data_IF_333522970879
#
_entry.id   IF_333522970879
#
_cell.length_a   1.000
_cell.length_b   1.000
_cell.length_c   1.000
_cell.angle_alpha   90.00
_cell.angle_beta   90.00
_cell.angle_gamma   90.00
#
_symmetry.space_group_name_H-M   'P 1'
#
loop_
_entity.id
_entity.type
_entity.pdbx_description
1 polymer ?
#
# COMPACT_ATOMS: atom_id res chain seq x y z
N UNK A 1 20.53 4.42 -16.87
CA UNK A 1 20.56 3.32 -16.20
C UNK A 1 18.77 3.75 -15.56
N UNK A 2 17.79 2.73 -15.79
CA UNK A 2 16.59 2.44 -16.10
C UNK A 2 16.68 2.49 -14.30
N UNK A 3 15.86 3.59 -13.82
CA UNK A 3 14.88 3.13 -12.48
C UNK A 3 14.54 1.97 -12.20
N UNK A 4 14.88 0.78 -11.68
CA UNK A 4 13.77 -0.12 -11.61
C UNK A 4 12.41 0.04 -10.75
N UNK A 5 11.36 -0.17 -12.07
CA UNK A 5 10.11 0.41 -11.56
C UNK A 5 9.41 -1.07 -10.88
N UNK A 6 9.34 -0.44 -9.50
CA UNK A 6 9.32 -1.26 -8.92
C UNK A 6 7.49 -1.54 -9.11
N UNK A 7 7.67 -2.93 -9.38
CA UNK A 7 6.25 -3.63 -10.13
C UNK A 7 5.11 -3.53 -8.86
N UNK A 8 3.99 -2.52 -9.27
CA UNK A 8 3.28 -2.53 -8.25
C UNK A 8 2.83 -3.85 -7.77
N UNK A 9 2.58 -4.29 -6.65
CA UNK A 9 2.08 -5.26 -5.82
C UNK A 9 0.96 -6.17 -6.62
N UNK A 10 0.82 -7.08 -7.61
CA UNK A 10 0.25 -7.39 -8.22
C UNK A 10 -1.57 -8.07 -7.65
N UNK A 11 -1.73 -8.06 -6.46
CA UNK A 11 -2.98 -8.18 -5.50
C UNK A 11 -3.51 -7.11 -4.69
N UNK A 12 -4.59 -6.79 -4.51
CA UNK A 12 -5.04 -6.42 -3.43
C UNK A 12 -4.90 -7.44 -1.72
N UNK A 13 -4.80 -6.57 -0.34
CA UNK A 13 -5.10 -7.39 0.50
C UNK A 13 -6.41 -8.13 0.68
N UNK A 14 -5.86 -9.46 1.53
CA UNK A 14 -7.36 -10.11 1.64
C UNK A 14 -7.75 -10.40 2.95
N UNK A 15 -6.90 -9.49 3.57
CA UNK A 15 -8.24 -9.31 5.19
C UNK A 15 -9.53 -9.26 4.98
N UNK A 16 -10.31 -9.83 5.52
CA UNK A 16 -11.46 -9.88 5.64
C UNK A 16 -12.35 -9.82 4.39
N UNK A 17 -12.01 -10.16 3.45
CA UNK A 17 -12.43 -10.24 1.80
C UNK A 17 -13.16 -10.76 1.85
N UNK A 18 -14.80 -10.95 1.28
CA UNK A 18 -15.84 -11.72 1.14
C UNK A 18 -16.11 -13.18 0.27
N UNK A 19 -16.20 -13.80 0.66
CA UNK A 19 -16.45 -15.28 0.12
C UNK A 19 -16.62 -15.44 -1.17
N UNK A 20 -17.50 -14.61 -1.68
CA UNK A 20 -17.59 -14.49 -3.08
C UNK A 20 -16.98 -13.61 -3.83
N UNK A 21 -16.05 -12.77 -3.16
CA UNK A 21 -14.88 -12.57 -4.26
C UNK A 21 -13.89 -13.56 -4.46
N UNK A 22 -13.72 -14.18 -3.66
CA UNK A 22 -12.90 -15.54 -3.16
C UNK A 22 -13.22 -16.29 -4.34
N UNK A 23 -14.32 -16.87 -4.34
CA UNK A 23 -14.96 -17.97 -5.71
C UNK A 23 -14.50 -17.59 -6.54
N UNK A 24 -15.21 -16.06 -6.84
CA UNK A 24 -15.16 -15.67 -8.31
C UNK A 24 -14.10 -14.49 -8.93
N UNK A 25 -13.02 -14.66 -7.94
CA UNK A 25 -11.49 -14.77 -8.17
C UNK A 25 -11.61 -15.86 -9.06
N UNK A 26 -11.16 -17.24 -8.19
CA UNK A 26 -11.08 -18.46 -8.47
C UNK A 26 -11.63 -19.05 -10.06
N UNK A 27 -12.81 -18.86 -10.24
CA UNK A 27 -13.66 -18.85 -11.62
C UNK A 27 -13.22 -18.70 -12.60
N UNK A 28 -13.37 -19.61 -13.65
CA UNK A 28 -12.36 -19.29 -14.97
C UNK A 28 -13.09 -18.57 -15.74
N UNK A 29 -12.82 -17.84 -16.86
CA UNK A 29 -12.84 -16.52 -17.94
C UNK A 29 -14.14 -16.39 -17.96
N UNK A 30 -15.02 -18.23 -18.78
CA UNK A 30 -16.31 -17.99 -19.09
C UNK A 30 -17.41 -17.80 -18.02
N UNK A 31 -17.00 -17.94 -16.75
CA UNK A 31 -17.84 -17.99 -15.30
C UNK A 31 -17.48 -16.69 -14.16
N UNK A 32 -17.00 -15.59 -15.24
CA UNK A 32 -16.71 -14.19 -14.43
C UNK A 32 -17.41 -13.00 -15.11
N UNK A 33 -17.90 -13.54 -15.90
CA UNK A 33 -19.33 -12.80 -16.85
C UNK A 33 -20.45 -12.74 -16.08
N UNK A 34 -20.69 -13.85 -15.44
CA UNK A 34 -21.80 -14.52 -14.54
C UNK A 34 -21.41 -13.68 -13.44
N UNK A 35 -22.40 -12.77 -13.28
CA UNK A 35 -22.22 -12.08 -11.38
C UNK A 35 -22.53 -13.15 -10.55
N UNK A 36 -22.61 -13.04 -9.21
CA UNK A 36 -22.65 -13.32 -7.81
C UNK A 36 -23.69 -12.80 -7.23
N UNK A 37 -24.80 -13.85 -7.04
CA UNK A 37 -25.94 -13.19 -6.28
C UNK A 37 -25.42 -13.45 -4.26
N UNK A 38 -25.99 -12.19 -3.60
CA UNK A 38 -24.64 -11.66 -2.42
C UNK A 38 -26.22 -11.38 -1.88
N UNK A 39 -26.67 -11.69 -0.36
CA UNK A 39 -27.48 -11.33 0.80
C UNK A 39 -26.58 -10.00 1.04
N UNK A 40 -27.49 -8.68 0.51
CA UNK A 40 -26.86 -7.08 0.79
C UNK A 40 -26.83 -7.16 2.63
N UNK A 41 -27.61 -7.73 3.58
CA UNK A 41 -27.41 -7.10 4.88
C UNK A 41 -26.08 -8.13 5.48
N UNK A 42 -25.57 -9.11 4.92
CA UNK A 42 -24.04 -10.06 4.89
C UNK A 42 -23.05 -9.34 4.23
N UNK A 43 -23.68 -9.05 2.97
CA UNK A 43 -22.42 -8.62 2.56
C UNK A 43 -22.06 -7.18 2.78
N UNK A 44 -22.39 -6.22 3.07
CA UNK A 44 -22.25 -4.82 3.71
C UNK A 44 -21.20 -5.12 4.58
N UNK A 45 -21.54 -5.89 5.53
CA UNK A 45 -20.62 -5.74 6.59
C UNK A 45 -19.17 -6.42 6.24
N UNK A 46 -18.90 -7.38 5.47
CA UNK A 46 -17.89 -7.97 4.95
C UNK A 46 -17.45 -6.97 3.95
N UNK A 47 -17.90 -6.30 3.19
CA UNK A 47 -17.48 -5.59 1.90
C UNK A 47 -16.67 -4.38 2.84
N UNK A 48 -17.30 -3.85 3.89
CA UNK A 48 -16.93 -2.38 4.49
C UNK A 48 -15.76 -2.95 5.83
N UNK A 49 -16.04 -4.56 6.31
CA UNK A 49 -14.65 -4.78 6.91
C UNK A 49 -13.35 -5.06 5.50
N UNK A 50 -13.63 -5.58 4.48
CA UNK A 50 -13.02 -5.67 3.69
C UNK A 50 -12.14 -4.15 3.44
N UNK A 51 -12.66 -3.58 2.72
CA UNK A 51 -12.91 -2.06 2.04
C UNK A 51 -11.82 -1.45 3.06
N UNK A 52 -12.18 -1.26 4.63
CA UNK A 52 -11.59 -0.38 5.60
C UNK A 52 -9.87 -1.19 5.85
N UNK A 53 -9.86 -2.51 5.46
CA UNK A 53 -8.66 -2.95 5.60
C UNK A 53 -7.92 -3.53 4.72
N UNK A 54 -8.27 -2.73 3.29
CA UNK A 54 -7.37 -1.93 1.64
C UNK A 54 -6.96 -0.77 2.29
N UNK A 55 -7.78 -0.03 2.63
CA UNK A 55 -7.13 1.78 3.06
C UNK A 55 -5.84 1.49 3.48
N UNK A 56 -5.01 3.25 3.68
CA UNK A 56 -3.78 3.18 3.63
C UNK A 56 -4.37 3.33 5.52
N UNK A 57 -3.44 3.27 6.14
CA UNK A 57 -3.62 3.15 7.38
C UNK A 57 -2.92 5.02 8.53
N UNK A 58 -3.36 5.76 7.44
CA UNK A 58 -3.76 7.35 7.94
C UNK A 58 -4.92 7.29 7.14
N UNK A 59 -5.57 6.83 6.37
CA UNK A 59 -6.94 6.73 5.71
C UNK A 59 -8.17 6.13 6.40
N UNK A 60 -8.13 5.06 7.32
CA UNK A 60 -8.40 4.10 7.76
C UNK A 60 -8.71 4.39 9.53
N UNK A 61 -9.75 5.42 9.59
CA UNK A 61 -10.20 5.08 11.19
C UNK A 61 -10.35 4.07 11.42
N UNK A 62 -9.69 3.44 12.48
CA UNK A 62 -9.70 2.54 13.00
C UNK A 62 -10.84 1.92 13.61
N UNK A 63 -12.01 2.46 13.91
CA UNK A 63 -13.52 2.41 14.33
C UNK A 63 -14.30 2.74 13.41
N UNK A 64 -14.27 3.05 11.98
CA UNK A 64 -14.70 3.33 10.67
C UNK A 64 -16.14 2.59 10.95
N UNK A 65 -17.05 2.29 11.67
CA UNK A 65 -18.18 1.39 11.32
C UNK A 65 -18.96 1.87 9.86
N UNK A 66 -18.83 3.06 9.58
CA UNK A 66 -19.60 3.54 7.94
C UNK A 66 -18.69 4.06 7.68
N UNK A 67 -18.49 4.26 6.14
CA UNK A 67 -17.94 4.66 5.02
C UNK A 67 -17.70 5.90 4.82
N UNK A 68 -18.70 6.50 5.22
CA UNK A 68 -18.73 7.77 5.52
C UNK A 68 -17.45 8.49 7.01
N UNK A 69 -17.14 7.72 7.60
CA UNK A 69 -16.35 7.98 8.71
C UNK A 69 -14.60 7.68 8.34
N UNK A 70 -14.85 7.69 7.27
CA UNK A 70 -13.15 7.08 6.59
C UNK A 70 -12.85 9.30 6.12
N UNK A 71 -11.57 9.44 6.65
CA UNK A 71 -11.28 10.26 6.17
C UNK A 71 -10.44 10.62 5.07
N UNK A 72 -11.31 11.42 4.42
CA UNK A 72 -11.16 12.46 3.16
C UNK A 72 -10.09 13.62 3.18
N UNK A 73 -9.84 14.19 4.27
CA UNK A 73 -9.49 15.18 4.60
C UNK A 73 -8.32 15.47 4.02
N UNK A 74 -7.17 14.15 4.37
CA UNK A 74 -5.93 14.19 4.74
C UNK A 74 -5.07 13.36 3.23
N UNK A 75 -5.16 14.10 2.62
CA UNK A 75 -5.01 13.84 1.19
C UNK A 75 -3.31 14.31 0.94
N UNK A 76 -2.77 13.31 1.06
CA UNK A 76 -1.80 12.49 1.43
C UNK A 76 -1.38 12.00 -0.94
N UNK A 77 -0.13 12.60 -1.28
CA UNK A 77 -0.34 12.57 -2.92
C UNK A 77 0.81 12.02 -3.04
N UNK A 78 1.67 11.19 -2.33
CA UNK A 78 2.77 10.35 -2.40
C UNK A 78 2.26 8.67 -2.58
N UNK A 79 3.73 7.93 -3.71
CA UNK A 79 3.04 6.85 -3.92
C UNK A 79 2.98 5.69 -2.45
N UNK A 80 3.82 6.15 -1.57
CA UNK A 80 4.25 5.37 -0.46
C UNK A 80 3.14 5.24 0.21
N UNK A 81 2.07 6.18 0.41
CA UNK A 81 1.05 6.54 1.82
C UNK A 81 -0.33 5.79 0.38
N UNK A 82 -0.20 5.57 -0.64
CA UNK A 82 -1.20 4.68 -1.42
C UNK A 82 -1.49 3.25 -1.55
N UNK A 83 0.60 2.85 -0.99
CA UNK A 83 0.46 1.62 -1.81
C UNK A 83 0.00 0.38 -1.32
N UNK A 84 -1.12 0.49 -0.72
CA UNK A 84 -1.81 -0.68 0.50
C UNK A 84 -2.89 -0.70 -1.03
N UNK A 85 -3.58 0.51 -1.60
CA UNK A 85 -4.57 0.19 -3.12
C UNK A 85 -3.43 0.51 -4.07
N UNK A 86 -2.74 1.17 -4.65
CA UNK A 86 -2.25 1.15 -5.43
C UNK A 86 -1.22 -0.21 -6.14
N UNK A 87 -2.79 -0.96 -6.63
CA UNK A 87 -2.02 -2.72 -6.77
C UNK A 87 -2.59 -2.99 -8.00
N UNK A 88 -2.03 -3.27 -9.22
CA UNK A 88 -2.22 -3.55 -10.37
C UNK A 88 -2.26 -5.05 -10.98
N UNK A 89 -2.60 -5.29 -12.03
CA UNK A 89 -2.90 -6.83 -12.32
C UNK A 89 -4.34 -7.49 -11.99
N UNK A 90 -4.36 -8.80 -12.60
CA UNK A 90 -5.86 -9.13 -12.21
C UNK A 90 -6.56 -9.11 -11.10
N UNK A 91 -6.07 -8.92 -9.94
CA UNK A 91 -6.95 -9.16 -8.69
C UNK A 91 -6.60 -7.67 -8.08
N UNK A 92 -6.33 -6.35 -8.84
CA UNK A 92 -6.39 -5.13 -8.66
C UNK A 92 -7.58 -4.23 -8.41
N UNK A 93 -7.88 -3.17 -8.45
CA UNK A 93 -9.25 -2.13 -8.12
C UNK A 93 -10.42 -2.73 -8.70
N UNK A 94 -10.04 -3.53 -10.05
CA UNK A 94 -11.39 -3.69 -10.63
C UNK A 94 -12.00 -4.85 -9.92
N UNK A 95 -11.51 -5.64 -8.92
CA UNK A 95 -12.34 -6.45 -7.92
C UNK A 95 -13.52 -5.78 -6.95
N UNK A 96 -12.64 -4.40 -6.91
CA UNK A 96 -13.58 -3.90 -5.85
C UNK A 96 -14.68 -3.44 -6.57
N UNK A 97 -15.02 -3.14 -7.77
CA UNK A 97 -15.99 -2.24 -8.71
C UNK A 97 -16.68 -3.44 -9.42
N UNK A 98 -16.07 -4.89 -9.19
CA UNK A 98 -16.79 -6.00 -9.20
C UNK A 98 -17.62 -6.43 -8.58
N UNK A 99 -17.27 -6.14 -7.18
CA UNK A 99 -17.99 -6.38 -6.12
C UNK A 99 -19.42 -5.56 -5.15
N UNK A 100 -18.94 -4.09 -5.96
CA UNK A 100 -19.72 -3.23 -5.73
C UNK A 100 -21.24 -3.88 -6.61
N UNK A 101 -20.39 -3.99 -7.90
CA UNK A 101 -21.75 -4.43 -9.00
C UNK A 101 -22.36 -5.66 -8.76
N UNK A 102 -22.12 -6.47 -7.41
CA UNK A 102 -23.07 -7.34 -7.43
C UNK A 102 -24.11 -7.23 -5.94
N UNK A 103 -23.20 -6.24 -5.55
CA UNK A 103 -24.05 -5.80 -3.99
C UNK A 103 -25.15 -4.04 -4.83
N UNK A 104 -25.43 -3.66 -5.78
CA UNK A 104 -26.05 -2.48 -5.94
C UNK A 104 -27.28 -3.63 -6.78
N UNK A 105 -26.55 -4.86 -7.33
CA UNK A 105 -27.50 -5.47 -8.05
C UNK A 105 -28.60 -6.47 -7.23
N UNK A 106 -28.14 -6.54 -6.06
CA UNK A 106 -28.87 -7.11 -5.23
C UNK A 106 -29.80 -6.37 -4.46
N UNK A 107 -29.40 -5.31 -3.91
CA UNK A 107 -29.88 -3.96 -3.35
C UNK A 107 -29.46 -2.40 -3.33
N UNK A 108 -30.18 -2.06 -5.06
CA UNK A 108 -29.54 -0.71 -5.58
C UNK A 108 -30.17 0.48 -5.04
N UNK A 109 -31.34 0.15 -3.82
CA UNK A 109 -32.05 1.14 -3.10
C UNK A 109 -31.09 1.83 -1.69
N UNK A 110 -30.21 0.67 -1.31
CA UNK A 110 -29.41 0.54 -0.46
C UNK A 110 -28.77 2.18 -0.37
N UNK A 111 -28.68 3.11 0.74
CA UNK A 111 -27.72 4.23 0.62
C UNK A 111 -26.08 4.33 1.22
N UNK A 112 -26.11 3.01 1.53
CA UNK A 112 -24.71 2.44 2.15
C UNK A 112 -24.02 2.31 1.11
N UNK A 113 -24.47 0.94 -0.30
CA UNK A 113 -23.68 0.69 -1.17
C UNK A 113 -23.42 2.37 -2.01
N UNK A 114 -24.27 3.52 -2.42
CA UNK A 114 -23.94 4.66 -3.06
C UNK A 114 -22.58 5.10 -2.12
N UNK A 115 -22.68 5.41 -0.87
CA UNK A 115 -21.72 5.61 0.00
C UNK A 115 -20.47 4.89 -0.24
N UNK A 116 -20.15 3.66 -0.63
CA UNK A 116 -19.26 3.27 -0.94
C UNK A 116 -18.59 3.33 -2.38
N UNK A 117 -19.56 3.62 -3.44
CA UNK A 117 -19.50 3.78 -4.80
C UNK A 117 -18.41 4.66 -5.00
N UNK A 118 -19.05 6.08 -4.37
CA UNK A 118 -18.50 7.46 -3.69
C UNK A 118 -17.12 7.14 -3.58
N UNK A 119 -16.99 6.56 -2.18
CA UNK A 119 -15.44 6.66 -1.89
C UNK A 119 -14.51 5.85 -2.41
N UNK A 120 -14.90 4.53 -3.35
CA UNK A 120 -13.88 3.66 -4.32
C UNK A 120 -13.72 4.93 -5.44
N UNK A 121 -14.78 5.57 -6.02
CA UNK A 121 -14.66 6.53 -7.12
C UNK A 121 -13.04 7.75 -6.48
N UNK A 122 -13.56 8.42 -5.29
CA UNK A 122 -12.80 8.84 -4.88
C UNK A 122 -10.94 8.95 -4.77
N UNK A 123 -10.97 7.48 -4.21
CA UNK A 123 -9.60 6.70 -3.74
C UNK A 123 -9.07 6.37 -5.48
N UNK A 124 -9.99 6.39 -6.41
CA UNK A 124 -9.97 6.04 -7.69
C UNK A 124 -8.96 7.19 -8.00
N UNK A 125 -9.68 8.44 -8.39
CA UNK A 125 -9.46 9.90 -8.51
C UNK A 125 -7.82 10.11 -7.84
N UNK A 126 -7.68 9.77 -6.31
CA UNK A 126 -6.33 10.06 -5.50
C UNK A 126 -5.57 9.78 -6.73
N UNK A 127 -5.63 8.02 -6.50
CA UNK A 127 -4.85 6.77 -7.46
C UNK A 127 -3.86 7.54 -8.69
N UNK A 128 -5.28 7.95 -9.30
CA UNK A 128 -4.65 8.43 -10.79
C UNK A 128 -4.07 9.74 -10.56
N UNK A 129 -4.49 10.72 -10.17
CA UNK A 129 -3.29 11.85 -9.74
C UNK A 129 -1.97 12.08 -8.94
N UNK A 130 -1.96 10.26 -8.30
CA UNK A 130 -0.48 10.07 -7.98
C UNK A 130 0.36 9.18 -8.69
N UNK A 131 -0.44 8.88 -9.91
CA UNK A 131 0.29 8.09 -11.05
C UNK A 131 0.49 8.74 -12.17
N UNK A 132 -0.28 10.10 -11.88
CA UNK A 132 0.17 11.37 -13.07
C UNK A 132 0.80 12.02 -12.86
N UNK A 133 1.07 12.22 -11.54
CA UNK A 133 2.45 13.40 -10.81
C UNK A 133 3.90 12.80 -10.98
N UNK A 134 3.82 11.48 -11.38
CA UNK A 134 5.26 10.42 -11.58
C UNK A 134 5.75 10.74 -12.53
N UNK A 135 4.81 10.94 -13.58
CA UNK A 135 4.48 10.82 -15.07
C UNK A 135 5.41 12.14 -15.57
N UNK A 136 4.73 13.28 -14.48
CA UNK A 136 4.91 14.76 -15.16
C UNK A 136 6.70 15.21 -14.28
N UNK A 137 7.13 14.47 -13.45
CA UNK A 137 7.98 14.61 -12.87
C UNK A 137 9.39 14.07 -13.87
N UNK A 138 10.36 15.17 -14.11
CA UNK A 138 11.59 14.87 -15.12
C UNK A 138 12.73 14.46 -14.63
N UNK A 139 13.34 13.44 -15.16
CA UNK A 139 14.34 13.20 -14.78
C UNK A 139 15.55 13.87 -14.06
N UNK A 140 15.29 15.25 -13.69
CA UNK A 140 16.25 16.04 -12.74
C UNK A 140 17.14 15.86 -11.77
N UNK A 141 16.56 14.72 -11.05
CA UNK A 141 16.59 14.52 -9.90
C UNK A 141 18.15 13.12 -9.59
N UNK A 142 19.22 13.69 -10.35
CA UNK A 142 20.49 12.92 -10.72
C UNK A 142 22.12 13.64 -10.10
N UNK A 143 22.22 14.89 -9.55
CA UNK A 143 23.70 14.51 -9.58
C UNK A 143 23.86 16.09 -7.90
N UNK A 144 24.42 14.54 -7.36
CA UNK A 144 25.12 15.26 -6.10
C UNK A 144 26.62 14.50 -5.51
N UNK A 145 26.74 13.60 -6.40
CA UNK A 145 28.35 12.74 -5.88
C UNK A 145 29.38 13.37 -5.64
N UNK A 146 29.27 13.95 -4.16
CA UNK A 146 30.59 14.57 -3.68
C UNK A 146 31.46 13.21 -3.09
N UNK A 147 32.47 12.52 -4.35
CA UNK A 147 33.51 12.07 -4.08
C UNK A 147 34.41 12.75 -3.32
N UNK A 148 34.55 13.33 -2.35
CA UNK A 148 36.02 13.85 -2.01
C UNK A 148 36.98 12.52 -1.67
N UNK A 149 38.45 12.61 -2.38
CA UNK A 149 39.32 11.86 -3.03
C UNK A 149 40.74 11.49 -1.57
N UNK A 150 41.31 10.82 -1.19
CA UNK A 150 42.61 10.35 -2.06
C UNK A 150 43.64 10.77 -1.51
N UNK A 151 44.65 10.27 -0.20
CA UNK A 151 46.40 10.61 -0.09
C UNK A 151 46.14 8.79 0.05
N UNK A 152 47.59 8.26 0.26
CA UNK A 152 48.35 7.21 0.42
C UNK A 152 50.15 7.52 1.01
N UNK A 153 50.24 6.40 1.87
CA UNK A 153 51.48 6.04 2.60
C UNK A 153 51.08 4.89 3.98
N UNK A 154 51.82 4.47 4.31
CA UNK A 154 52.84 3.39 3.83
C UNK A 154 54.20 4.08 3.89
N UNK A 155 55.70 4.15 4.41
CA UNK A 155 55.84 3.00 5.34
C UNK A 155 56.83 2.96 6.41
N UNK A 156 56.78 2.21 8.02
CA UNK A 156 58.36 1.72 8.30
C UNK A 156 59.29 2.37 8.86
N UNK A 157 59.97 2.25 9.78
CA UNK A 157 60.32 0.86 10.64
C UNK A 157 60.89 1.26 12.13
N UNK A 158 60.38 -0.09 12.92
CA UNK A 158 61.26 -0.04 14.25
C UNK A 158 61.64 0.60 15.09
N UNK A 159 62.57 0.48 16.34
CA UNK A 159 62.28 -0.25 17.58
C UNK A 159 62.55 0.68 18.88
N UNK A 160 61.97 0.08 20.26
CA UNK A 160 62.55 -0.39 21.31
C UNK A 160 62.21 0.82 22.78
N UNK A 161 62.23 0.22 23.46
CA UNK A 161 61.63 1.39 24.87
C UNK A 161 61.09 0.40 25.69
N UNK A 162 61.82 -0.20 26.85
CA UNK A 162 61.33 -0.73 28.07
C UNK A 162 60.97 -0.01 29.22
N UNK A 163 59.88 -0.01 30.04
CA UNK A 163 60.01 -0.15 31.76
C UNK A 163 58.44 -0.01 32.40
N UNK A 164 58.12 -1.42 33.04
CA UNK A 164 57.87 -1.83 34.10
C UNK A 164 56.64 -0.60 34.79
N UNK A 165 55.78 -1.14 35.40
CA UNK A 165 55.66 -1.06 37.03
C UNK A 165 53.97 -0.91 37.60
N UNK A 166 53.78 -1.25 38.70
CA UNK A 166 52.53 -1.51 39.88
C UNK A 166 51.11 -1.65 39.17
N UNK A 167 50.39 -2.14 39.99
CA UNK A 167 50.12 -2.95 41.02
C UNK A 167 49.62 -2.23 42.49
N UNK A 168 48.36 -2.57 42.44
CA UNK A 168 47.51 -2.74 43.66
C UNK A 168 45.90 -3.40 42.89
N UNK A 169 45.24 -4.30 43.95
CA UNK A 169 45.09 -4.81 44.95
C UNK A 169 43.65 -3.64 45.58
N UNK A 170 42.47 -3.75 46.19
CA UNK A 170 42.10 -4.96 46.54
C UNK A 170 40.46 -5.17 46.75
N UNK A 171 40.26 -6.31 46.94
CA UNK A 171 38.45 -6.80 47.57
C UNK A 171 37.98 -5.65 48.42
N UNK A 172 36.63 -5.69 48.45
CA UNK A 172 35.79 -6.93 48.30
C UNK A 172 34.19 -6.60 48.05
#
# INVERSE_FOLDING_TARGET
MATPCCRPYTQLGTQSRPNEIQVWIKRKKPLKSVPLSVDPKVYAVQFNSWWCALQPSWRSAKSADRVEDILRNNTKLDRESWISVLKGGNNGMYVVVMALSWWIRSDPSSNDVWAFVNDVHWVIQRVTQVLESERCEPAARSTSSSKSGKRKAIAEDEPSGSSSNKKTRKAT
#
